data_IF_578626969142
#
_entry.id   IF_578626969142
#
_cell.length_a   1.000
_cell.length_b   1.000
_cell.length_c   1.000
_cell.angle_alpha   90.00
_cell.angle_beta   90.00
_cell.angle_gamma   90.00
#
_symmetry.space_group_name_H-M   'P 1'
#
loop_
_entity.id
_entity.type
_entity.pdbx_description
1 polymer ?
#
# COMPACT_ATOMS: atom_id res chain seq x y z
N UNK A 1 -14.02 -0.01 20.97
CA UNK A 1 -13.67 -0.18 19.61
C UNK A 1 -13.71 -1.44 19.74
N UNK A 2 -13.93 -2.37 18.27
CA UNK A 2 -13.51 -3.65 17.72
C UNK A 2 -11.82 -4.16 17.96
N UNK A 3 -11.98 -4.84 18.80
CA UNK A 3 -10.43 -5.97 19.39
C UNK A 3 -10.08 -6.34 17.78
N UNK A 4 -8.87 -6.15 16.97
CA UNK A 4 -8.75 -6.81 15.94
C UNK A 4 -7.50 -6.81 15.33
N UNK A 5 -6.90 -7.40 14.08
CA UNK A 5 -6.13 -7.49 13.54
C UNK A 5 -6.62 -6.49 12.57
N UNK A 6 -5.42 -5.53 11.77
CA UNK A 6 -5.88 -4.55 11.02
C UNK A 6 -4.48 -4.38 9.89
N UNK A 7 -4.84 -4.06 8.82
CA UNK A 7 -3.28 -3.77 7.93
C UNK A 7 -3.64 -2.19 7.13
N UNK A 8 -3.01 -1.28 8.02
CA UNK A 8 -2.04 -0.29 7.60
C UNK A 8 -1.61 -0.31 6.01
N UNK A 9 -1.92 0.54 5.44
CA UNK A 9 -1.12 0.48 3.86
C UNK A 9 -0.75 2.46 3.48
N UNK A 10 0.34 2.61 3.59
CA UNK A 10 0.69 3.94 3.10
C UNK A 10 1.72 4.33 1.95
N UNK A 11 1.61 4.97 1.08
CA UNK A 11 2.35 5.22 -0.23
C UNK A 11 3.27 6.51 -0.01
N UNK A 12 3.94 7.31 0.56
CA UNK A 12 4.77 8.42 0.71
C UNK A 12 4.79 9.11 -0.65
N UNK A 13 4.79 10.39 -0.25
CA UNK A 13 4.95 11.40 -1.82
C UNK A 13 6.67 11.10 -2.41
N UNK A 14 7.13 10.92 -1.95
CA UNK A 14 8.50 10.42 -1.92
C UNK A 14 8.48 9.36 -3.06
N UNK A 15 7.76 8.28 -3.15
CA UNK A 15 7.44 7.05 -4.44
C UNK A 15 8.52 6.02 -3.98
N UNK A 16 9.08 6.02 -3.37
CA UNK A 16 10.12 5.02 -2.78
C UNK A 16 9.43 3.34 -2.56
N UNK A 17 8.47 3.65 -1.97
CA UNK A 17 8.05 2.27 -1.25
C UNK A 17 6.69 2.56 -0.90
N UNK A 18 6.06 1.22 -0.56
CA UNK A 18 4.56 1.40 -0.41
C UNK A 18 4.69 0.67 1.39
N UNK A 19 4.76 1.22 2.40
CA UNK A 19 4.73 0.86 3.91
C UNK A 19 3.46 0.21 3.67
N UNK A 20 3.50 -1.28 4.29
CA UNK A 20 2.32 -2.38 4.96
C UNK A 20 2.39 -2.47 6.35
N UNK A 21 2.07 -2.42 7.21
CA UNK A 21 1.82 -2.78 8.67
C UNK A 21 0.13 -3.54 9.25
N UNK A 22 0.58 -4.89 9.81
CA UNK A 22 0.22 -4.97 10.49
C UNK A 22 -0.06 -4.93 11.73
N UNK A 23 -1.45 -4.61 12.54
CA UNK A 23 -1.64 -3.75 13.64
C UNK A 23 -2.37 -4.96 14.64
N UNK A 24 -2.56 -4.89 15.41
CA UNK A 24 -2.89 -5.80 16.69
C UNK A 24 -3.80 -4.26 17.20
N UNK A 25 -5.24 -3.71 17.20
CA UNK A 25 -5.56 -2.58 18.10
C UNK A 25 -6.86 -3.26 18.74
N UNK A 26 -7.01 -2.84 20.12
CA UNK A 26 -8.04 -3.04 21.18
C UNK A 26 -8.30 -2.09 21.56
N UNK A 27 -8.85 -1.67 22.70
CA UNK A 27 -9.77 -0.66 23.87
C UNK A 27 -8.44 0.53 24.35
N UNK A 28 -7.12 -0.48 24.75
CA UNK A 28 -6.48 0.10 25.44
C UNK A 28 -5.12 0.53 24.77
N UNK A 29 -4.95 -0.59 23.76
CA UNK A 29 -3.09 -0.84 23.35
C UNK A 29 -3.45 -0.89 21.51
N UNK A 30 -2.42 -0.35 20.70
CA UNK A 30 -1.99 -0.31 19.53
C UNK A 30 -0.80 -0.59 19.12
N UNK A 31 -0.53 -2.45 18.83
CA UNK A 31 0.91 -3.23 18.83
C UNK A 31 0.42 -3.56 17.77
N UNK A 32 2.12 -3.07 16.66
CA UNK A 32 2.46 -3.55 15.09
C UNK A 32 3.15 -4.92 15.71
N UNK A 33 2.40 -5.61 14.86
CA UNK A 33 2.90 -7.33 14.78
C UNK A 33 3.77 -7.29 13.73
N UNK A 34 3.74 -7.02 12.54
CA UNK A 34 4.34 -6.80 11.54
C UNK A 34 4.99 -5.68 10.24
N UNK A 35 5.28 -5.55 9.87
CA UNK A 35 6.06 -4.48 8.91
C UNK A 35 6.82 -4.99 7.55
N UNK A 36 6.36 -4.26 6.60
CA UNK A 36 6.84 -5.15 4.90
C UNK A 36 7.12 -3.45 3.98
N UNK A 37 7.92 -3.40 3.61
CA UNK A 37 8.14 -2.31 2.79
C UNK A 37 7.97 -2.55 1.37
N UNK A 38 7.02 -2.49 0.31
CA UNK A 38 6.78 -2.80 -1.10
C UNK A 38 7.61 -2.44 -1.97
N UNK A 39 8.56 -2.83 -2.91
CA UNK A 39 9.26 -1.41 -3.95
C UNK A 39 8.27 -1.23 -4.99
N UNK A 40 8.22 0.41 -5.08
CA UNK A 40 7.12 0.92 -6.39
C UNK A 40 8.09 0.21 -7.43
N UNK A 41 6.90 -0.18 -8.46
CA UNK A 41 7.62 -0.25 -9.78
C UNK A 41 7.95 0.76 -10.77
N UNK A 42 9.61 0.97 -11.15
CA UNK A 42 9.63 2.60 -11.96
C UNK A 42 9.01 2.60 -12.91
N UNK A 43 7.94 1.95 -13.46
CA UNK A 43 6.96 2.27 -14.08
C UNK A 43 6.11 3.10 -13.93
N UNK A 44 5.56 2.99 -12.62
CA UNK A 44 4.36 3.19 -11.71
C UNK A 44 4.58 4.54 -11.45
N UNK A 45 6.10 4.51 -11.01
CA UNK A 45 6.77 6.05 -9.87
C UNK A 45 7.28 6.98 -11.32
N UNK A 46 8.02 6.78 -12.72
CA UNK A 46 8.00 7.82 -13.61
C UNK A 46 6.61 8.11 -13.84
N UNK A 47 5.20 7.49 -14.27
CA UNK A 47 4.33 7.97 -14.34
C UNK A 47 4.01 8.95 -13.79
N UNK A 48 3.24 8.88 -12.09
CA UNK A 48 3.36 9.89 -11.36
C UNK A 48 3.97 10.94 -11.98
N UNK A 49 5.26 10.49 -11.71
CA UNK A 49 6.36 11.82 -11.03
C UNK A 49 6.21 12.89 -12.85
N UNK A 50 6.00 11.90 -14.30
CA UNK A 50 5.73 12.47 -15.30
C UNK A 50 4.39 13.69 -15.53
N UNK A 51 2.86 13.22 -14.72
CA UNK A 51 2.25 13.97 -13.91
C UNK A 51 2.26 15.30 -13.41
N UNK A 52 2.74 15.00 -12.60
CA UNK A 52 3.18 15.66 -11.79
C UNK A 52 4.13 17.09 -12.11
N UNK A 53 4.88 17.20 -13.03
CA UNK A 53 5.82 17.80 -13.78
C UNK A 53 5.09 18.61 -15.03
N UNK A 54 3.73 18.62 -15.05
CA UNK A 54 3.25 19.55 -15.94
C UNK A 54 2.65 18.78 -17.13
N UNK A 55 3.15 17.66 -17.74
CA UNK A 55 2.94 16.73 -18.93
C UNK A 55 1.00 16.60 -18.86
N UNK A 56 0.62 16.67 -20.16
CA UNK A 56 -0.68 16.68 -20.62
C UNK A 56 -0.90 15.15 -19.84
N UNK A 57 -2.20 15.04 -19.38
CA UNK A 57 -2.45 13.71 -19.08
C UNK A 57 -4.47 14.05 -19.16
N UNK A 58 -4.55 12.51 -19.78
CA UNK A 58 -5.94 12.47 -20.05
C UNK A 58 -6.40 11.49 -19.05
N UNK A 59 -7.61 12.05 -18.63
CA UNK A 59 -8.83 11.06 -17.86
C UNK A 59 -8.28 9.49 -18.07
N UNK A 60 -8.13 9.24 -19.22
CA UNK A 60 -8.28 7.52 -19.22
C UNK A 60 -6.67 7.00 -18.99
N UNK A 61 -5.62 7.98 -18.90
CA UNK A 61 -3.73 7.59 -18.62
C UNK A 61 -4.24 7.47 -16.81
N UNK A 62 -4.66 8.45 -16.34
CA UNK A 62 -4.96 8.35 -14.49
C UNK A 62 -5.45 7.78 -14.35
N UNK A 63 -6.82 7.24 -14.86
CA UNK A 63 -7.38 5.53 -14.65
C UNK A 63 -6.45 4.51 -14.67
N UNK A 64 -5.96 4.76 -15.91
CA UNK A 64 -4.83 3.33 -15.97
C UNK A 64 -3.72 3.16 -14.79
N UNK A 65 -3.10 4.10 -14.78
CA UNK A 65 -2.53 4.66 -13.43
C UNK A 65 -3.13 4.04 -11.89
N UNK A 66 -4.09 4.56 -11.67
CA UNK A 66 -4.76 4.56 -10.55
C UNK A 66 -5.22 2.78 -10.03
N UNK A 67 -5.80 2.33 -10.89
CA UNK A 67 -5.74 0.90 -10.81
C UNK A 67 -4.21 -0.15 -11.24
N UNK A 68 -3.26 0.54 -11.94
CA UNK A 68 -1.84 0.18 -11.56
C UNK A 68 -1.79 -0.09 -10.13
N UNK A 69 -1.41 1.60 -9.61
CA UNK A 69 -1.21 1.90 -8.53
C UNK A 69 -2.02 0.66 -7.42
N UNK A 70 -3.06 0.92 -7.05
CA UNK A 70 -4.14 -0.35 -6.16
C UNK A 70 -3.39 -1.35 -6.26
N UNK A 71 -3.63 -2.03 -7.46
CA UNK A 71 -2.57 -3.53 -7.55
C UNK A 71 -1.82 -3.75 -7.09
N UNK A 72 -0.82 -2.63 -7.15
CA UNK A 72 0.77 -2.83 -6.19
C UNK A 72 0.64 -2.60 -4.88
N UNK A 73 -0.43 -1.86 -4.57
CA UNK A 73 -0.96 -1.63 -3.36
C UNK A 73 -1.13 -3.13 -2.49
N UNK A 74 -2.34 -3.48 -3.67
CA UNK A 74 -2.75 -5.11 -2.93
C UNK A 74 -1.83 -6.41 -2.91
N UNK A 75 -0.69 -6.16 -3.86
CA UNK A 75 0.66 -7.29 -4.16
C UNK A 75 1.37 -6.82 -2.39
N UNK A 76 1.17 -5.54 -1.96
CA UNK A 76 2.26 -5.57 -1.12
C UNK A 76 1.72 -5.62 0.12
N UNK A 77 0.17 -5.82 0.31
CA UNK A 77 -0.67 -6.60 1.40
C UNK A 77 -0.65 -8.28 1.59
N UNK A 78 -0.97 -8.26 0.20
CA UNK A 78 -0.55 -9.95 0.05
C UNK A 78 0.82 -10.45 0.06
N UNK A 79 1.92 -9.56 0.46
CA UNK A 79 3.47 -10.22 0.91
C UNK A 79 3.83 -10.04 2.47
N UNK A 80 3.22 -8.93 2.51
CA UNK A 80 2.62 -8.60 4.18
C UNK A 80 2.14 -10.33 4.87
N UNK A 81 0.70 -10.45 4.61
CA UNK A 81 0.19 -11.36 4.69
C UNK A 81 1.21 -12.80 4.47
N UNK A 82 2.04 -13.12 3.46
CA UNK A 82 2.01 -14.18 3.71
C UNK A 82 3.72 -14.21 4.19
N UNK A 83 3.98 -13.30 4.41
CA UNK A 83 5.30 -12.92 5.35
C UNK A 83 5.09 -13.33 6.97
N UNK A 84 4.19 -12.71 7.64
CA UNK A 84 3.45 -13.17 8.76
C UNK A 84 3.09 -14.85 8.54
N UNK A 85 2.52 -14.86 8.25
CA UNK A 85 1.61 -16.40 7.90
C UNK A 85 0.38 -16.34 8.47
N UNK A 86 -0.12 -14.88 8.33
CA UNK A 86 -1.74 -14.45 8.66
C UNK A 86 -2.85 -14.82 7.65
N UNK A 87 -4.09 -15.65 7.39
CA UNK A 87 -4.68 -15.56 6.93
C UNK A 87 -5.52 -14.16 6.60
N UNK A 88 -6.28 -14.02 5.35
CA UNK A 88 -7.02 -12.69 5.05
C UNK A 88 -8.18 -12.74 5.53
N UNK A 89 -8.59 -13.98 6.15
CA UNK A 89 -10.03 -14.17 7.46
C UNK A 89 -9.88 -13.54 8.71
N UNK A 90 -8.31 -13.17 9.26
CA UNK A 90 -7.75 -12.65 10.42
C UNK A 90 -7.55 -11.42 10.42
N UNK A 91 -7.96 -10.46 9.26
CA UNK A 91 -8.27 -9.00 9.38
C UNK A 91 -9.47 -8.61 10.06
#
# INVERSE_FOLDING_TARGET
MKSGRYIGVMSGTSLDGIDVVLAAIDEYTVAQQASYCHPIPQSIRLAILSMCQGQPVTLSALGHLDTSSVFCLTEAVLALLKQSGISASDI
#
